data_IF_884346338150
#
_entry.id   IF_884346338150
#
_cell.length_a   1.000
_cell.length_b   1.000
_cell.length_c   1.000
_cell.angle_alpha   90.00
_cell.angle_beta   90.00
_cell.angle_gamma   90.00
#
_symmetry.space_group_name_H-M   'P 1'
#
loop_
_entity.id
_entity.type
_entity.pdbx_description
1 polymer ?
#
# COMPACT_ATOMS: atom_id res chain seq x y z
N UNK A 1 -0.27 -4.08 -12.34
CA UNK A 1 1.01 -3.81 -11.34
C UNK A 1 2.29 -4.12 -12.17
N UNK A 2 3.60 -3.22 -12.38
CA UNK A 2 4.67 -3.10 -12.93
C UNK A 2 5.09 -4.60 -12.36
N UNK A 3 5.58 -5.94 -13.84
CA UNK A 3 6.16 -6.89 -13.65
C UNK A 3 7.29 -6.38 -12.98
N UNK A 4 7.71 -7.18 -11.76
CA UNK A 4 9.00 -7.43 -11.15
C UNK A 4 9.10 -8.91 -11.47
N UNK A 5 11.02 -8.30 -12.40
CA UNK A 5 11.53 -9.89 -13.16
C UNK A 5 11.71 -10.97 -11.38
N UNK A 6 11.54 -11.93 -11.77
CA UNK A 6 11.55 -13.34 -10.90
C UNK A 6 13.33 -13.90 -10.73
N UNK A 7 14.02 -13.59 -10.10
CA UNK A 7 15.22 -14.65 -9.42
C UNK A 7 14.67 -15.62 -8.74
N UNK A 8 14.83 -16.88 -9.67
CA UNK A 8 14.36 -18.16 -8.88
C UNK A 8 14.98 -18.94 -7.83
N UNK A 9 15.00 -19.50 -6.93
CA UNK A 9 16.38 -20.43 -6.01
C UNK A 9 17.16 -21.72 -7.01
N UNK A 10 16.36 -21.95 -7.55
CA UNK A 10 16.60 -22.86 -8.64
C UNK A 10 17.73 -22.52 -9.15
N UNK A 11 17.50 -21.27 -10.50
CA UNK A 11 18.52 -20.50 -10.97
C UNK A 11 20.04 -20.25 -10.51
N UNK A 12 19.27 -19.45 -8.91
CA UNK A 12 20.79 -19.85 -8.18
C UNK A 12 21.83 -20.61 -8.02
N UNK A 13 21.27 -21.43 -7.83
CA UNK A 13 21.91 -23.07 -7.46
C UNK A 13 22.33 -23.32 -8.96
N UNK A 14 22.01 -23.33 -9.98
CA UNK A 14 22.38 -23.47 -11.01
C UNK A 14 23.75 -22.91 -11.58
N UNK A 15 24.15 -21.36 -11.24
CA UNK A 15 25.22 -20.28 -10.98
C UNK A 15 25.99 -20.62 -9.92
N UNK A 16 26.06 -21.17 -9.03
CA UNK A 16 26.77 -21.41 -7.81
C UNK A 16 27.42 -22.74 -8.47
N UNK A 17 26.82 -24.10 -8.32
CA UNK A 17 27.09 -24.94 -9.60
C UNK A 17 28.01 -24.65 -10.37
N UNK A 18 28.07 -23.72 -11.41
CA UNK A 18 28.55 -23.70 -12.24
C UNK A 18 30.01 -22.73 -12.17
N UNK A 19 29.83 -22.13 -11.39
CA UNK A 19 30.61 -20.44 -11.15
C UNK A 19 31.26 -20.54 -9.28
N UNK A 20 31.15 -21.48 -8.93
CA UNK A 20 31.12 -21.57 -7.47
C UNK A 20 31.66 -22.99 -6.97
N UNK A 21 32.78 -23.17 -6.35
CA UNK A 21 33.24 -24.58 -5.45
C UNK A 21 33.47 -24.42 -4.49
N UNK A 22 32.92 -25.87 -3.71
CA UNK A 22 32.93 -25.66 -2.06
C UNK A 22 34.24 -25.75 -1.46
N UNK A 23 34.89 -25.17 -0.22
CA UNK A 23 35.98 -25.13 0.06
C UNK A 23 35.92 -26.05 1.67
N UNK A 24 35.48 -27.34 1.32
CA UNK A 24 34.77 -28.10 2.55
C UNK A 24 36.07 -28.59 3.36
N UNK A 25 37.67 -28.60 2.65
CA UNK A 25 38.26 -29.65 3.37
C UNK A 25 40.32 -28.50 3.19
N UNK A 26 39.79 -27.63 2.54
CA UNK A 26 40.90 -26.85 2.16
C UNK A 26 42.20 -26.37 3.37
N UNK A 27 43.14 -26.08 3.67
CA UNK A 27 43.98 -25.64 4.80
C UNK A 27 43.31 -24.05 4.83
N UNK A 28 43.18 -23.55 6.45
CA UNK A 28 43.22 -22.30 6.82
C UNK A 28 44.82 -21.37 5.99
N UNK A 29 43.84 -20.73 5.07
CA UNK A 29 44.40 -19.23 4.21
C UNK A 29 44.46 -20.17 3.13
N UNK A 30 43.88 -20.89 2.40
CA UNK A 30 43.61 -20.94 0.96
C UNK A 30 43.13 -19.96 0.16
N UNK A 31 44.32 -19.09 -1.05
CA UNK A 31 43.31 -18.66 -1.54
C UNK A 31 42.07 -18.71 -2.05
N UNK A 32 40.99 -18.02 -1.88
CA UNK A 32 39.62 -18.28 -3.06
C UNK A 32 40.18 -17.89 -4.50
N UNK A 33 39.56 -18.80 -5.10
CA UNK A 33 39.44 -19.14 -6.67
C UNK A 33 39.03 -17.76 -7.15
N UNK A 34 39.83 -17.03 -8.10
CA UNK A 34 39.67 -16.24 -8.78
C UNK A 34 38.57 -16.37 -10.00
N UNK A 35 37.24 -15.48 -9.96
CA UNK A 35 36.04 -16.50 -10.71
C UNK A 35 35.11 -15.29 -11.03
N UNK A 36 34.62 -15.37 -12.27
CA UNK A 36 33.44 -14.61 -12.62
C UNK A 36 31.89 -14.67 -12.46
N UNK A 37 32.19 -15.46 -10.57
CA UNK A 37 30.67 -15.80 -10.38
C UNK A 37 29.53 -14.40 -9.88
N UNK A 38 30.71 -12.78 -9.20
CA UNK A 38 29.46 -11.70 -9.31
C UNK A 38 29.39 -11.33 -11.15
N UNK A 39 30.16 -11.46 -11.80
CA UNK A 39 28.74 -10.96 -13.28
C UNK A 39 28.38 -11.94 -13.46
N UNK A 40 28.33 -13.17 -13.08
CA UNK A 40 27.16 -14.23 -13.56
C UNK A 40 25.81 -14.15 -12.70
N UNK A 41 25.91 -14.04 -11.38
CA UNK A 41 25.06 -13.29 -9.97
C UNK A 41 24.41 -12.01 -10.59
N UNK A 42 25.28 -11.15 -11.40
CA UNK A 42 24.88 -9.76 -11.63
C UNK A 42 24.04 -9.93 -13.29
N UNK A 43 23.83 -10.42 -13.82
CA UNK A 43 23.74 -11.19 -14.98
C UNK A 43 21.98 -11.97 -14.60
N UNK A 44 22.22 -12.37 -13.69
CA UNK A 44 21.06 -13.29 -13.35
C UNK A 44 20.06 -12.55 -12.52
N UNK A 45 20.71 -11.95 -11.70
CA UNK A 45 19.96 -10.73 -10.40
C UNK A 45 19.88 -9.46 -11.45
N UNK A 46 18.84 -9.58 -12.16
CA UNK A 46 18.90 -8.15 -12.88
C UNK A 46 18.38 -6.64 -12.25
N UNK A 47 19.75 -6.17 -11.36
CA UNK A 47 19.64 -4.81 -10.86
C UNK A 47 18.96 -3.96 -11.25
N UNK A 48 19.07 -3.59 -12.51
CA UNK A 48 18.50 -2.56 -13.22
C UNK A 48 16.95 -2.71 -13.00
N UNK A 49 16.06 -4.13 -12.33
CA UNK A 49 14.85 -4.20 -12.56
C UNK A 49 14.37 -3.66 -10.74
N UNK A 50 14.89 -2.84 -10.68
CA UNK A 50 14.73 -2.62 -9.42
C UNK A 50 13.53 -1.91 -8.98
N UNK A 51 12.10 -2.34 -8.99
CA UNK A 51 11.09 -1.45 -9.37
C UNK A 51 10.98 -0.29 -8.17
N UNK A 52 10.99 1.41 -8.50
CA UNK A 52 10.03 1.93 -7.24
C UNK A 52 8.73 1.48 -7.07
N UNK A 53 8.34 1.01 -6.28
CA UNK A 53 7.02 0.94 -5.96
C UNK A 53 6.57 1.69 -4.33
N UNK A 54 5.42 1.75 -4.52
CA UNK A 54 4.62 2.32 -3.52
C UNK A 54 3.90 1.05 -2.27
N UNK A 55 4.50 0.64 -1.10
CA UNK A 55 4.08 0.22 -0.39
C UNK A 55 3.26 0.87 0.74
N UNK A 56 1.97 0.25 0.81
CA UNK A 56 1.15 0.12 2.27
C UNK A 56 1.09 -0.82 2.72
N UNK A 57 1.40 -0.02 4.10
CA UNK A 57 1.22 -1.23 5.12
C UNK A 57 0.26 -0.81 5.98
N UNK A 58 -0.32 -2.33 6.36
CA UNK A 58 -1.61 -2.23 7.30
C UNK A 58 -1.21 -2.82 8.34
N UNK A 59 -1.94 -2.22 9.66
CA UNK A 59 -1.81 -3.45 10.78
C UNK A 59 -3.15 -2.93 11.64
N UNK A 60 -3.20 -3.90 12.58
CA UNK A 60 -4.30 -3.79 13.67
C UNK A 60 -3.52 -3.72 14.68
N UNK A 61 -4.35 -2.51 15.37
CA UNK A 61 -3.63 -1.55 16.10
C UNK A 61 -4.27 -1.94 17.42
N UNK A 62 -3.06 -2.47 18.52
CA UNK A 62 -3.21 -3.23 19.90
C UNK A 62 -3.34 -4.58 19.54
N UNK A 63 -3.66 -5.15 18.26
CA UNK A 63 -3.99 -6.77 18.15
C UNK A 63 -3.35 -7.74 19.00
N UNK A 64 -2.42 -7.46 19.75
CA UNK A 64 -1.84 -8.43 20.79
C UNK A 64 -2.52 -8.24 22.06
N UNK A 65 -3.23 -7.34 22.10
CA UNK A 65 -4.37 -7.14 23.37
C UNK A 65 -5.65 -7.57 23.42
N UNK A 66 -6.15 -8.09 22.46
CA UNK A 66 -7.59 -8.54 21.78
C UNK A 66 -7.52 -10.12 22.77
N UNK A 67 -8.44 -10.28 23.05
CA UNK A 67 -9.38 -12.04 23.43
C UNK A 67 -8.55 -12.52 22.28
N UNK A 68 -8.22 -13.89 22.95
CA UNK A 68 -7.66 -15.26 22.00
C UNK A 68 -8.98 -15.42 20.91
N UNK A 69 -10.06 -15.25 21.04
CA UNK A 69 -10.89 -15.73 19.82
C UNK A 69 -10.91 -14.42 18.91
N UNK A 70 -11.27 -13.16 19.56
CA UNK A 70 -10.89 -11.71 18.47
C UNK A 70 -9.47 -11.92 17.71
N UNK A 71 -8.10 -11.93 18.51
CA UNK A 71 -7.26 -12.41 17.83
C UNK A 71 -7.34 -13.69 16.59
N UNK A 72 -7.83 -14.58 16.87
CA UNK A 72 -7.82 -16.15 15.74
C UNK A 72 -8.59 -15.53 14.19
N UNK A 73 -9.90 -14.97 15.09
CA UNK A 73 -10.42 -14.41 13.54
C UNK A 73 -10.11 -12.96 12.84
N UNK A 74 -8.93 -12.49 13.60
CA UNK A 74 -8.73 -10.86 12.90
C UNK A 74 -8.70 -11.17 11.40
N UNK A 75 -7.03 -12.16 10.80
CA UNK A 75 -6.95 -12.23 9.98
C UNK A 75 -7.58 -12.57 8.83
N UNK A 76 -9.00 -13.59 9.36
CA UNK A 76 -10.16 -13.79 8.57
C UNK A 76 -11.09 -12.36 8.55
N UNK A 77 -11.32 -11.69 9.16
CA UNK A 77 -11.64 -10.49 8.98
C UNK A 77 -11.06 -8.92 8.29
N UNK A 78 -9.59 -9.26 8.67
CA UNK A 78 -8.38 -8.53 7.32
C UNK A 78 -9.01 -9.29 6.17
N UNK A 79 -9.14 -10.21 5.27
CA UNK A 79 -8.96 -11.13 4.13
C UNK A 79 -10.09 -10.15 3.45
N UNK A 80 -11.88 -10.23 4.97
CA UNK A 80 -12.78 -10.18 4.07
C UNK A 80 -12.62 -8.75 3.59
N UNK A 81 -11.95 -7.86 4.34
CA UNK A 81 -12.65 -6.28 4.25
C UNK A 81 -11.17 -5.94 2.92
N UNK A 82 -10.10 -6.66 2.96
CA UNK A 82 -9.14 -6.48 1.71
C UNK A 82 -9.84 -7.11 0.37
N UNK A 83 -10.90 -8.23 0.10
CA UNK A 83 -11.25 -8.86 -1.21
C UNK A 83 -12.87 -7.53 -1.38
N UNK A 84 -13.63 -6.94 -0.37
CA UNK A 84 -13.96 -5.65 -0.47
C UNK A 84 -13.42 -4.63 -1.10
N UNK A 85 -12.37 -4.25 -0.38
CA UNK A 85 -11.41 -3.21 -0.96
C UNK A 85 -11.01 -3.49 -2.66
N UNK A 86 -10.62 -4.30 -2.82
CA UNK A 86 -10.11 -4.86 -3.75
C UNK A 86 -11.27 -5.06 -5.03
N UNK A 87 -12.33 -5.28 -4.53
CA UNK A 87 -13.31 -5.46 -5.27
C UNK A 87 -14.32 -4.04 -6.02
N UNK A 88 -13.98 -2.94 -5.05
CA UNK A 88 -13.84 -1.32 -5.12
C UNK A 88 -13.23 -0.47 -5.72
N UNK A 89 -11.92 -1.45 -6.03
CA UNK A 89 -10.86 -0.72 -6.49
C UNK A 89 -11.09 -0.94 -8.24
N UNK A 90 -11.28 -2.00 -8.64
CA UNK A 90 -11.59 -3.03 -9.74
C UNK A 90 -12.95 -2.51 -10.35
N UNK A 91 -13.89 -2.50 -9.50
CA UNK A 91 -15.51 -1.96 -10.48
C UNK A 91 -15.62 -0.75 -9.94
N UNK A 92 -15.31 0.30 -8.99
CA UNK A 92 -15.52 1.22 -8.83
C UNK A 92 -14.76 2.11 -9.21
N UNK A 93 -13.34 2.40 -8.59
CA UNK A 93 -12.53 2.68 -9.47
C UNK A 93 -11.39 2.54 -10.30
N UNK A 94 -12.20 1.74 -11.71
CA UNK A 94 -12.03 1.59 -12.84
C UNK A 94 -10.68 1.86 -14.08
N UNK A 95 -11.04 3.14 -14.02
CA UNK A 95 -10.31 4.15 -15.08
C UNK A 95 -8.43 3.76 -14.07
N UNK A 96 -8.24 4.18 -13.03
CA UNK A 96 -7.24 4.19 -11.58
C UNK A 96 -6.88 2.96 -11.79
N UNK A 97 -7.59 1.64 -11.67
CA UNK A 97 -7.16 0.33 -11.48
C UNK A 97 -7.15 -0.37 -12.66
N UNK A 98 -7.60 0.00 -13.90
CA UNK A 98 -7.72 -0.59 -15.41
C UNK A 98 -6.50 -1.69 -15.47
N UNK A 99 -5.36 -1.27 -14.85
CA UNK A 99 -4.13 -2.23 -15.07
C UNK A 99 -4.24 -3.34 -14.16
N UNK A 100 -4.46 -3.25 -13.29
CA UNK A 100 -5.08 -4.23 -12.15
C UNK A 100 -6.19 -5.32 -12.06
N UNK A 101 -5.12 -6.87 -11.50
CA UNK A 101 -6.16 -7.68 -11.61
C UNK A 101 -6.47 -8.06 -10.10
N UNK A 102 -7.64 -9.06 -10.38
CA UNK A 102 -7.72 -9.72 -8.81
C UNK A 102 -6.51 -10.51 -8.58
N UNK A 103 -5.82 -11.48 -9.17
CA UNK A 103 -4.96 -11.83 -9.03
C UNK A 103 -3.84 -11.12 -8.81
N UNK A 104 -3.66 -9.94 -9.63
CA UNK A 104 -2.51 -9.10 -9.24
C UNK A 104 -2.65 -8.42 -7.49
N UNK A 105 -3.69 -8.64 -6.81
CA UNK A 105 -3.82 -7.99 -5.23
C UNK A 105 -2.82 -8.78 -4.97
N UNK A 106 -2.96 -10.35 -5.03
CA UNK A 106 -3.21 -11.20 -4.22
C UNK A 106 -1.75 -11.77 -4.41
N UNK A 107 -1.10 -11.52 -5.63
CA UNK A 107 0.45 -12.00 -5.59
C UNK A 107 0.76 -10.77 -4.79
N UNK A 108 0.22 -9.30 -5.17
CA UNK A 108 1.39 -8.54 -4.59
C UNK A 108 0.76 -7.83 -3.12
N UNK A 109 0.71 -8.74 -2.20
CA UNK A 109 0.26 -8.64 -0.82
C UNK A 109 1.43 -9.92 0.20
N UNK A 110 1.82 -9.13 1.39
CA UNK A 110 2.40 -9.97 2.12
C UNK A 110 1.80 -10.06 3.50
N UNK A 111 1.31 -10.78 3.43
CA UNK A 111 0.62 -11.59 5.02
C UNK A 111 1.84 -11.28 6.12
N UNK A 112 1.09 -10.31 6.91
CA UNK A 112 2.07 -10.63 8.59
C UNK A 112 1.25 -11.43 9.65
N UNK A 113 -0.21 -11.84 8.99
CA UNK A 113 -1.41 -12.25 10.14
C UNK A 113 -2.23 -11.28 10.82
N UNK A 114 -1.59 -10.15 11.35
CA UNK A 114 -2.22 -9.05 12.13
C UNK A 114 -2.65 -7.45 11.52
N UNK A 115 -2.11 -8.21 9.88
CA UNK A 115 -1.83 -6.77 8.98
C UNK A 115 -0.93 -7.48 7.84
N UNK A 116 -0.53 -6.34 7.35
CA UNK A 116 0.22 -7.02 5.72
C UNK A 116 0.53 -5.76 5.01
N UNK A 117 1.71 -6.00 4.05
CA UNK A 117 2.12 -5.05 3.11
C UNK A 117 1.19 -5.02 1.82
N UNK A 118 0.94 -4.27 1.18
CA UNK A 118 0.39 -3.90 -0.45
C UNK A 118 1.39 -3.59 -0.98
N UNK A 119 1.70 -3.78 -2.15
CA UNK A 119 2.55 -3.13 -3.08
C UNK A 119 1.42 -2.14 -4.20
N UNK A 120 1.96 -1.13 -4.65
CA UNK A 120 1.50 -0.71 -5.87
C UNK A 120 2.58 0.08 -6.79
N UNK A 121 2.09 0.28 -8.27
CA UNK A 121 2.72 1.20 -8.76
C UNK A 121 2.82 2.25 -8.43
N UNK A 122 1.94 3.30 -7.89
CA UNK A 122 2.70 4.32 -7.45
C UNK A 122 1.55 4.67 -6.00
N UNK A 123 1.99 5.66 -5.16
CA UNK A 123 1.32 6.39 -4.35
C UNK A 123 0.04 6.66 -4.31
N UNK A 124 -0.42 7.00 -5.92
CA UNK A 124 -2.07 7.29 -5.78
C UNK A 124 -2.70 5.91 -5.75
N UNK A 125 -2.42 5.09 -6.28
CA UNK A 125 -3.17 3.59 -6.49
C UNK A 125 -3.10 3.22 -5.03
N UNK A 126 -1.94 3.07 -3.68
CA UNK A 126 -2.05 3.13 -2.70
C UNK A 126 -2.54 4.07 -1.77
N UNK A 127 -2.89 5.09 -2.06
CA UNK A 127 -3.93 5.78 -1.29
C UNK A 127 -4.90 5.76 -1.69
N UNK A 128 -6.16 5.72 -2.61
CA UNK A 128 -6.83 5.57 -3.16
C UNK A 128 -7.35 3.52 -2.41
N UNK A 129 -6.61 2.55 -2.80
CA UNK A 129 -6.61 1.83 -1.81
C UNK A 129 -7.25 1.41 -0.28
N UNK A 130 -6.31 2.65 0.16
CA UNK A 130 -6.17 2.47 2.11
C UNK A 130 -7.70 3.44 2.03
N UNK A 131 -8.03 4.20 1.25
CA UNK A 131 -9.23 4.77 1.49
C UNK A 131 -10.68 4.09 1.06
N UNK A 132 -10.49 3.24 0.16
CA UNK A 132 -11.51 1.95 -0.35
C UNK A 132 -11.48 1.03 1.00
N UNK A 133 -9.95 0.84 1.76
CA UNK A 133 -9.97 -0.45 2.90
C UNK A 133 -10.58 -0.02 4.19
N UNK A 134 -10.46 1.72 3.94
CA UNK A 134 -10.80 2.21 5.69
C UNK A 134 -12.64 2.06 5.64
N UNK A 135 -13.05 2.51 4.18
CA UNK A 135 -14.59 2.41 3.85
C UNK A 135 -15.20 0.94 3.97
N UNK A 136 -14.68 0.02 3.80
CA UNK A 136 -15.16 -1.49 4.13
C UNK A 136 -14.82 -1.79 5.97
N UNK A 137 -13.70 -1.04 6.35
CA UNK A 137 -13.60 -1.40 7.79
C UNK A 137 -14.74 -0.24 8.70
N UNK A 138 -15.03 0.32 8.08
CA UNK A 138 -15.98 1.42 8.69
C UNK A 138 -17.14 1.08 8.94
N UNK A 139 -17.83 0.57 7.30
CA UNK A 139 -19.00 -0.03 7.27
C UNK A 139 -19.14 -1.43 8.18
N UNK A 140 -17.80 -2.11 8.32
CA UNK A 140 -17.93 -3.15 9.21
C UNK A 140 -18.33 -3.11 10.58
N UNK A 141 -17.20 -1.79 11.26
CA UNK A 141 -17.50 -1.25 12.47
C UNK A 141 -18.79 -0.89 13.07
N UNK A 142 -19.65 0.19 12.07
CA UNK A 142 -21.09 0.13 12.18
C UNK A 142 -22.05 -1.21 12.03
N UNK A 143 -21.48 -2.31 11.95
CA UNK A 143 -22.62 -3.33 11.65
C UNK A 143 -23.39 -3.58 11.14
N UNK A 144 -23.06 -2.62 10.18
CA UNK A 144 -23.84 -2.79 8.38
C UNK A 144 -23.02 -3.93 7.22
N UNK A 145 -22.12 -4.27 7.59
CA UNK A 145 -21.37 -5.46 6.86
C UNK A 145 -21.11 -6.77 8.17
N UNK A 146 -21.80 -7.49 8.22
CA UNK A 146 -21.56 -9.16 8.86
C UNK A 146 -21.62 -8.84 10.27
N UNK A 147 -23.09 -8.11 10.58
CA UNK A 147 -23.22 -7.57 12.00
C UNK A 147 -23.28 -8.73 13.19
N UNK A 148 -23.44 -9.95 12.73
CA UNK A 148 -23.27 -10.98 13.54
C UNK A 148 -21.54 -11.10 14.16
N UNK A 149 -20.62 -11.28 13.21
CA UNK A 149 -19.27 -11.62 13.31
C UNK A 149 -18.81 -10.16 14.03
N UNK A 150 -19.23 -8.76 13.67
CA UNK A 150 -18.31 -8.04 14.44
C UNK A 150 -18.91 -7.66 15.49
N UNK A 151 -20.25 -8.55 16.06
CA UNK A 151 -20.58 -8.34 17.65
C UNK A 151 -19.54 -9.49 18.54
N UNK A 152 -19.72 -10.45 17.81
CA UNK A 152 -18.60 -11.58 18.02
C UNK A 152 -17.31 -10.86 18.34
N UNK A 153 -16.50 -10.00 18.04
CA UNK A 153 -15.51 -9.57 18.27
C UNK A 153 -15.21 -7.88 19.42
N UNK A 154 -16.79 -7.89 20.15
CA UNK A 154 -16.97 -7.46 20.77
C UNK A 154 -16.56 -5.99 20.85
N UNK A 155 -15.06 -5.45 19.89
CA UNK A 155 -14.43 -4.13 20.14
C UNK A 155 -14.35 -3.78 18.52
N UNK A 156 -14.27 -2.32 18.52
CA UNK A 156 -13.86 -2.28 17.03
C UNK A 156 -12.73 -2.02 16.88
N UNK A 157 -12.58 -2.36 15.84
CA UNK A 157 -11.14 -2.69 14.69
C UNK A 157 -10.88 -1.45 14.40
N UNK A 158 -9.51 -1.44 15.00
CA UNK A 158 -8.39 0.02 14.59
C UNK A 158 -7.48 -0.37 13.71
N UNK A 159 -6.64 0.30 13.01
CA UNK A 159 -5.79 0.26 11.95
C UNK A 159 -4.94 1.33 11.96
N UNK A 160 -3.52 1.19 12.03
CA UNK A 160 -2.87 1.71 11.30
C UNK A 160 -2.40 1.84 10.15
N UNK A 161 -1.42 2.81 9.57
CA UNK A 161 -1.30 2.75 8.08
C UNK A 161 0.01 3.32 7.95
N UNK A 162 0.59 2.63 7.07
CA UNK A 162 1.76 3.30 6.53
C UNK A 162 2.35 3.29 5.20
N UNK A 163 2.67 4.25 4.75
CA UNK A 163 3.04 3.93 2.85
C UNK A 163 4.73 4.66 2.64
N UNK A 164 5.12 3.71 1.90
CA UNK A 164 6.32 4.15 1.48
C UNK A 164 6.53 4.64 -0.04
N UNK A 165 7.52 5.12 -0.51
CA UNK A 165 7.90 4.66 -2.38
C UNK A 165 9.26 4.22 -2.38
N UNK A 166 10.15 3.09 -2.45
CA UNK A 166 11.34 2.82 -2.94
C UNK A 166 11.53 1.51 -3.48
N UNK A 167 12.56 1.65 -3.61
CA UNK A 167 13.06 0.02 -4.23
C UNK A 167 12.28 -0.97 -3.99
N UNK A 168 11.84 -2.16 -4.46
CA UNK A 168 11.06 -3.41 -4.03
C UNK A 168 11.59 -4.67 -5.58
N UNK A 169 11.95 -5.82 -4.58
CA UNK A 169 12.28 -6.73 -5.65
C UNK A 169 11.88 -7.82 -5.23
N UNK A 170 11.57 -8.76 -6.36
CA UNK A 170 11.10 -10.20 -6.16
C UNK A 170 12.58 -11.38 -6.29
N UNK A 171 11.98 -12.44 -5.67
CA UNK A 171 13.23 -13.70 -5.79
C UNK A 171 11.60 -14.87 -5.17
N UNK A 172 11.82 -16.03 -6.00
CA UNK A 172 10.71 -16.78 -5.51
C UNK A 172 9.50 -16.24 -5.40
N UNK A 173 8.61 -15.66 -6.04
CA UNK A 173 7.51 -14.65 -5.94
C UNK A 173 7.37 -14.18 -4.76
N UNK A 174 8.26 -14.08 -3.90
CA UNK A 174 7.79 -12.69 -2.58
C UNK A 174 8.89 -11.60 -2.61
N UNK A 175 8.40 -10.79 -2.10
CA UNK A 175 8.57 -9.43 -2.50
C UNK A 175 9.61 -9.06 -0.96
N UNK A 176 10.96 -8.06 -1.62
CA UNK A 176 11.72 -7.67 -0.57
C UNK A 176 12.01 -6.37 -0.89
N UNK A 177 13.00 -5.56 0.00
CA UNK A 177 13.34 -4.45 -0.34
C UNK A 177 13.44 -3.44 0.08
N UNK A 178 14.34 -2.03 0.49
CA UNK A 178 14.47 -1.22 0.87
C UNK A 178 12.96 -0.72 1.95
N UNK A 179 11.78 -0.51 0.66
CA UNK A 179 10.80 0.20 0.36
C UNK A 179 9.56 -0.66 1.67
N UNK A 180 9.63 -2.03 1.77
CA UNK A 180 9.01 -2.93 2.56
C UNK A 180 9.48 -2.48 4.12
N UNK A 181 10.88 -2.89 4.22
CA UNK A 181 11.23 -2.72 5.77
C UNK A 181 11.36 -1.77 6.17
N UNK A 182 11.57 -0.48 5.57
CA UNK A 182 11.22 1.09 6.18
C UNK A 182 9.67 1.07 6.42
N UNK A 183 8.73 0.76 5.66
CA UNK A 183 7.04 0.54 5.94
C UNK A 183 6.91 -0.24 7.47
N UNK A 184 7.65 -1.19 7.36
CA UNK A 184 7.54 -2.12 8.82
C UNK A 184 8.08 -1.08 9.94
N UNK A 185 8.88 -0.55 9.70
CA UNK A 185 9.85 0.13 10.65
C UNK A 185 8.73 1.30 11.22
N UNK A 186 8.49 2.07 10.38
CA UNK A 186 7.48 3.43 10.72
C UNK A 186 5.90 2.93 11.42
N UNK A 187 5.57 1.48 10.76
CA UNK A 187 4.16 1.08 11.50
C UNK A 187 4.76 0.40 13.03
N UNK A 188 5.81 0.37 13.66
CA UNK A 188 6.27 -0.20 14.68
C UNK A 188 6.77 0.66 15.21
N UNK A 189 7.24 1.72 14.93
CA UNK A 189 6.90 3.03 16.00
C UNK A 189 6.44 4.46 16.04
N UNK A 190 5.28 3.82 15.31
CA UNK A 190 3.47 4.84 15.48
C UNK A 190 2.65 3.94 17.06
N UNK A 191 2.71 4.93 18.02
CA UNK A 191 2.22 4.44 18.69
C UNK A 191 0.72 5.45 19.10
N UNK A 192 0.53 6.21 18.02
CA UNK A 192 -0.55 7.55 18.32
C UNK A 192 -1.84 6.75 17.22
N UNK A 193 -1.68 5.61 16.16
CA UNK A 193 -2.43 5.34 15.18
C UNK A 193 -2.77 6.64 14.04
N UNK A 194 -1.57 6.95 13.54
CA UNK A 194 -1.51 8.00 12.30
C UNK A 194 -1.58 7.07 11.10
N UNK A 195 -1.73 7.85 9.94
CA UNK A 195 -1.40 7.10 8.77
C UNK A 195 0.10 8.07 8.53
N UNK A 196 1.13 6.77 8.53
CA UNK A 196 2.67 8.16 8.20
C UNK A 196 2.97 7.72 6.74
N UNK A 197 3.90 8.80 5.90
CA UNK A 197 4.24 8.37 4.44
C UNK A 197 5.92 8.98 4.97
N UNK A 198 6.86 8.22 4.06
CA UNK A 198 8.04 9.04 3.92
C UNK A 198 8.72 10.02 3.34
N UNK A 199 9.54 10.18 3.12
CA UNK A 199 10.33 11.43 2.71
C UNK A 199 9.81 11.32 0.71
N UNK A 200 10.01 10.32 0.68
CA UNK A 200 9.96 9.64 -1.33
C UNK A 200 8.38 9.46 -1.58
N UNK A 201 7.21 9.35 -0.54
CA UNK A 201 6.38 9.37 -0.91
C UNK A 201 5.46 10.68 -1.24
N UNK A 202 6.06 11.53 -0.28
CA UNK A 202 5.88 12.86 0.08
C UNK A 202 6.06 14.02 -1.10
N UNK A 203 7.53 13.52 -1.59
CA UNK A 203 7.99 13.86 -3.02
C UNK A 203 7.62 13.60 -4.07
N UNK A 204 7.20 12.08 -4.35
CA UNK A 204 6.56 11.74 -5.73
C UNK A 204 4.86 12.92 -5.55
N UNK A 205 4.23 12.96 -4.55
CA UNK A 205 3.08 13.95 -5.08
C UNK A 205 3.32 15.26 -5.19
N UNK A 206 4.15 16.00 -4.00
CA UNK A 206 4.88 17.10 -5.17
C UNK A 206 5.10 17.20 -5.90
N UNK A 207 5.50 16.23 -6.69
CA UNK A 207 6.75 16.40 -7.91
C UNK A 207 5.12 16.35 -9.16
N UNK A 208 4.40 15.32 -8.78
CA UNK A 208 3.08 15.13 -9.71
C UNK A 208 1.95 15.58 -9.97
N UNK A 209 1.31 16.40 -8.45
CA UNK A 209 0.53 16.29 -7.93
C UNK A 209 0.47 17.66 -7.99
N UNK A 210 1.50 18.75 -7.75
CA UNK A 210 2.12 19.57 -6.78
C UNK A 210 1.31 19.90 -5.31
N UNK A 211 1.86 18.97 -4.71
CA UNK A 211 1.59 18.54 -3.53
C UNK A 211 -0.30 17.58 -3.28
N UNK A 212 -0.02 16.56 -2.08
CA UNK A 212 -0.54 15.63 -2.09
C UNK A 212 -2.48 16.01 -1.74
N UNK A 213 -2.09 17.37 -1.06
CA UNK A 213 -3.14 19.01 -0.74
C UNK A 213 -3.48 18.96 -2.11
N UNK A 214 -3.00 19.02 -3.17
CA UNK A 214 -3.67 19.52 -4.10
C UNK A 214 -4.69 18.28 -5.07
N UNK A 215 -4.68 17.12 -4.28
CA UNK A 215 -5.47 16.23 -4.83
C UNK A 215 -7.33 16.94 -4.99
N UNK A 216 -7.35 17.06 -4.31
CA UNK A 216 -9.18 17.63 -4.65
C UNK A 216 -9.54 18.65 -5.98
N UNK A 217 -8.19 19.06 -6.65
CA UNK A 217 -8.11 20.04 -7.74
C UNK A 217 -7.48 19.33 -8.80
N UNK A 218 -7.22 18.23 -8.87
CA UNK A 218 -6.89 17.46 -10.70
C UNK A 218 -7.63 16.23 -10.50
N UNK A 219 -8.16 16.67 -11.78
CA UNK A 219 -9.25 15.55 -12.56
C UNK A 219 -7.89 14.41 -13.04
N UNK A 220 -9.10 13.17 -13.68
CA UNK A 220 -8.64 12.18 -14.56
C UNK A 220 -7.70 12.42 -15.31
N UNK A 221 -7.88 13.41 -16.46
CA UNK A 221 -7.31 14.13 -17.38
C UNK A 221 -5.92 14.34 -17.45
N UNK A 222 -5.94 15.22 -16.30
CA UNK A 222 -4.59 15.55 -15.96
C UNK A 222 -3.70 14.43 -15.27
N UNK A 223 -4.30 13.74 -14.37
CA UNK A 223 -3.96 12.54 -13.93
C UNK A 223 -2.99 11.41 -15.38
N UNK A 224 -3.76 11.24 -16.92
CA UNK A 224 -3.45 10.74 -17.40
C UNK A 224 -2.52 11.50 -18.08
N UNK A 225 -1.83 12.87 -17.96
CA UNK A 225 -0.54 13.08 -18.51
C UNK A 225 1.00 12.72 -17.79
N UNK A 226 0.44 11.82 -16.55
CA UNK A 226 1.64 11.45 -15.72
C UNK A 226 1.99 10.07 -16.41
N UNK A 227 3.33 10.05 -16.36
CA UNK A 227 4.35 8.68 -16.97
C UNK A 227 3.50 7.64 -16.81
N UNK A 228 3.07 7.46 -15.20
CA UNK A 228 2.15 5.93 -14.69
C UNK A 228 0.93 5.57 -15.81
N UNK A 229 0.44 6.93 -16.21
CA UNK A 229 -0.91 6.48 -16.02
C UNK A 229 -1.07 6.97 -17.68
N UNK A 230 0.00 7.09 -19.11
CA UNK A 230 -0.07 7.95 -20.41
C UNK A 230 -0.66 6.68 -21.10
N UNK A 231 -0.48 5.40 -20.83
CA UNK A 231 -1.30 4.24 -21.92
C UNK A 231 -2.33 3.84 -21.08
N UNK A 232 -3.04 5.00 -20.48
CA UNK A 232 -4.79 4.21 -19.74
C UNK A 232 -5.21 4.70 -20.67
N UNK A 233 -6.41 3.87 -20.65
CA UNK A 233 -7.90 4.21 -21.88
C UNK A 233 -8.67 4.79 -21.11
N UNK A 234 -8.44 6.12 -21.86
CA UNK A 234 -9.39 7.08 -21.17
C UNK A 234 -11.06 7.01 -21.51
N UNK A 235 -11.49 5.90 -22.47
CA UNK A 235 -12.97 5.69 -22.60
C UNK A 235 -13.61 5.06 -20.87
N UNK A 236 -12.24 4.70 -19.97
CA UNK A 236 -12.88 4.17 -19.11
C UNK A 236 -13.42 5.16 -17.58
N UNK A 237 -13.07 6.43 -17.89
CA UNK A 237 -12.78 7.80 -17.46
C UNK A 237 -14.76 7.99 -16.90
N UNK A 238 -15.63 7.49 -18.02
CA UNK A 238 -16.76 8.10 -17.59
C UNK A 238 -17.47 6.48 -17.39
N UNK A 239 -16.70 5.88 -16.56
CA UNK A 239 -17.34 4.63 -16.51
C UNK A 239 -17.34 4.63 -15.13
N UNK A 240 -16.26 5.86 -14.57
CA UNK A 240 -15.93 5.61 -12.64
C UNK A 240 -16.56 5.30 -12.10
N UNK A 241 -17.55 4.41 -11.40
CA UNK A 241 -18.42 4.22 -10.28
C UNK A 241 -18.32 5.40 -8.65
N UNK A 242 -17.02 4.81 -8.74
CA UNK A 242 -16.81 6.08 -7.58
C UNK A 242 -15.70 7.29 -7.64
N UNK A 243 -16.40 8.06 -8.28
CA UNK A 243 -15.37 9.38 -8.60
C UNK A 243 -14.75 9.91 -7.67
N UNK A 244 -13.71 9.64 -7.60
CA UNK A 244 -12.54 9.99 -6.69
C UNK A 244 -12.02 11.45 -7.37
N UNK A 245 -11.77 10.86 -8.88
CA UNK A 245 -11.47 12.63 -9.41
C UNK A 245 -12.26 12.81 -9.99
N UNK A 246 -12.97 14.20 -10.31
CA UNK A 246 -13.14 14.57 -11.86
C UNK A 246 -12.76 14.30 -13.26
N UNK A 247 -13.83 13.80 -13.89
CA UNK A 247 -12.81 14.13 -15.41
C UNK A 247 -11.84 14.97 -15.91
N UNK A 248 -12.18 16.39 -15.42
CA UNK A 248 -11.74 17.81 -15.49
C UNK A 248 -11.22 18.04 -14.00
N UNK A 249 -10.06 18.52 -13.70
CA UNK A 249 -9.81 19.67 -12.06
C UNK A 249 -10.99 20.50 -12.46
N UNK A 250 -11.51 20.77 -11.51
CA UNK A 250 -12.18 21.69 -11.08
C UNK A 250 -11.99 22.09 -9.29
N UNK A 251 -12.04 23.57 -9.19
CA UNK A 251 -11.81 24.27 -7.75
C UNK A 251 -12.97 24.11 -7.31
N UNK A 252 -13.39 23.35 -6.65
CA UNK A 252 -14.56 23.28 -5.13
C UNK A 252 -15.94 22.94 -4.90
N UNK A 253 -16.25 22.49 -6.55
CA UNK A 253 -17.45 22.04 -7.00
C UNK A 253 -17.88 20.40 -6.80
N UNK A 254 -18.18 20.23 -6.09
CA UNK A 254 -18.67 18.86 -6.11
C UNK A 254 -17.59 17.36 -5.98
N UNK A 255 -16.41 18.03 -5.49
CA UNK A 255 -15.04 17.40 -4.86
C UNK A 255 -15.62 16.40 -3.96
N UNK A 256 -15.27 14.82 -3.74
CA UNK A 256 -15.62 14.14 -2.94
C UNK A 256 -14.26 14.23 -1.78
N UNK A 257 -13.20 14.98 -1.82
CA UNK A 257 -11.87 15.46 -1.38
C UNK A 257 -12.99 16.65 -0.11
N UNK A 258 -13.00 16.27 0.84
CA UNK A 258 -13.09 17.41 1.82
C UNK A 258 -12.03 18.24 2.57
N UNK A 259 -11.12 17.54 3.26
CA UNK A 259 -9.60 17.90 3.88
C UNK A 259 -8.63 17.06 3.58
N UNK A 260 -7.62 17.51 3.19
CA UNK A 260 -6.49 16.73 3.09
C UNK A 260 -5.01 17.38 4.26
N UNK A 261 -4.95 16.82 5.41
CA UNK A 261 -4.08 17.61 6.10
C UNK A 261 -2.61 16.91 6.32
N UNK A 262 -1.75 17.42 6.07
CA UNK A 262 -0.04 16.77 6.07
C UNK A 262 0.89 17.34 6.89
N UNK A 263 1.17 16.84 8.43
CA UNK A 263 1.98 17.23 9.11
C UNK A 263 3.69 16.61 9.18
N UNK A 264 4.79 17.36 9.30
CA UNK A 264 5.67 17.03 9.52
C UNK A 264 6.25 16.48 10.82
N UNK A 265 6.38 15.15 10.83
CA UNK A 265 6.23 14.67 12.53
C UNK A 265 7.79 14.45 12.82
N UNK A 266 8.40 14.71 11.99
CA UNK A 266 9.94 14.58 12.06
C UNK A 266 11.18 13.73 11.68
N UNK A 267 12.35 13.21 11.83
CA UNK A 267 13.16 12.25 11.66
C UNK A 267 13.16 10.67 11.77
N UNK A 268 13.47 10.09 11.23
CA UNK A 268 13.54 8.31 11.56
C UNK A 268 15.01 7.89 11.11
N UNK A 269 15.61 7.84 11.84
CA UNK A 269 16.92 7.23 11.78
C UNK A 269 16.94 6.08 11.49
N UNK A 270 17.44 5.55 10.36
CA UNK A 270 17.48 3.66 10.19
C UNK A 270 19.14 3.39 9.77
N UNK A 271 19.91 3.13 10.43
CA UNK A 271 21.43 2.78 10.14
C UNK A 271 21.98 3.80 9.93
N UNK A 272 22.44 4.43 8.87
CA UNK A 272 22.85 5.51 7.65
C UNK A 272 22.22 6.78 7.19
N UNK A 273 20.58 6.17 7.32
CA UNK A 273 20.18 7.01 6.46
C UNK A 273 18.83 7.33 7.02
N UNK A 274 19.00 8.81 7.21
CA UNK A 274 18.12 9.47 7.99
C UNK A 274 16.23 9.90 7.28
N UNK A 275 15.49 9.40 7.05
CA UNK A 275 14.21 9.81 6.15
C UNK A 275 13.16 11.02 7.40
N UNK A 276 12.83 11.62 6.60
CA UNK A 276 11.44 12.66 7.25
C UNK A 276 10.36 11.70 6.96
N UNK A 277 9.44 11.66 8.11
CA UNK A 277 8.02 11.09 7.93
C UNK A 277 7.37 12.37 8.30
N UNK A 278 5.93 12.20 7.85
CA UNK A 278 4.69 12.86 7.48
C UNK A 278 3.41 12.26 8.21
N UNK A 279 2.89 12.77 8.94
CA UNK A 279 1.52 12.44 9.24
C UNK A 279 0.59 13.06 8.62
N UNK A 280 -0.30 11.77 7.48
CA UNK A 280 -1.55 12.22 7.18
C UNK A 280 -2.86 11.75 7.52
N UNK A 281 -3.69 12.83 7.55
CA UNK A 281 -5.36 12.63 7.85
C UNK A 281 -6.24 13.21 7.05
N UNK A 282 -7.02 12.72 5.96
CA UNK A 282 -7.73 12.70 5.21
C UNK A 282 -8.96 12.88 5.45
N UNK A 283 -10.00 13.26 4.84
CA UNK A 283 -11.57 13.29 4.84
C UNK A 283 -11.56 12.94 3.27
N UNK A 284 -12.53 12.07 3.29
CA UNK A 284 -13.22 11.76 2.15
C UNK A 284 -14.64 11.28 1.79
N UNK A 285 -15.51 11.69 1.01
CA UNK A 285 -16.82 11.68 1.23
C UNK A 285 -17.56 10.74 0.03
N UNK A 286 -17.97 9.44 0.35
CA UNK A 286 -18.39 9.14 -0.38
C UNK A 286 -20.35 8.52 -0.36
N UNK A 287 -20.95 7.70 -1.44
CA UNK A 287 -22.41 7.74 -0.93
C UNK A 287 -22.79 6.05 -1.37
N UNK A 288 -23.48 5.64 -0.22
CA UNK A 288 -23.81 3.85 -0.07
C UNK A 288 -25.00 4.28 -0.43
N UNK A 289 -25.36 3.20 -1.44
CA UNK A 289 -26.85 2.73 -1.56
C UNK A 289 -27.23 1.88 -0.62
N UNK A 290 -28.23 2.08 -0.12
CA UNK A 290 -28.83 0.71 1.15
C UNK A 290 -29.32 -0.69 0.32
N UNK A 291 -28.80 -1.69 0.62
CA UNK A 291 -29.97 -2.68 -0.14
C UNK A 291 -30.05 -2.96 -1.42
N UNK A 292 -31.08 -2.68 -1.85
CA UNK A 292 -31.52 -3.38 -3.43
C UNK A 292 -31.93 -2.11 -3.78
N UNK A 293 -32.18 -0.97 -3.28
CA UNK A 293 -32.56 0.21 -4.41
C UNK A 293 -31.48 1.04 -4.44
N UNK A 294 -31.29 1.35 -5.48
CA UNK A 294 -30.00 1.91 -5.90
C UNK A 294 -29.99 3.46 -5.95
N UNK A 295 -31.64 3.89 -5.50
CA UNK A 295 -31.87 5.02 -6.01
C UNK A 295 -31.85 6.46 -4.08
N UNK A 296 -32.12 5.35 -3.74
CA UNK A 296 -31.32 6.31 -1.83
C UNK A 296 -29.89 6.33 -2.19
N UNK A 297 -29.14 6.82 -1.68
CA UNK A 297 -27.99 7.02 -1.71
C UNK A 297 -27.48 7.73 -0.66
N UNK A 298 -27.13 7.30 0.81
CA UNK A 298 -26.63 7.61 2.00
C UNK A 298 -25.16 8.57 2.03
N UNK A 299 -25.24 9.52 2.20
CA UNK A 299 -23.91 10.09 1.78
C UNK A 299 -22.90 9.55 3.36
N UNK A 300 -21.60 9.34 3.22
CA UNK A 300 -20.98 8.85 4.43
C UNK A 300 -19.30 9.37 4.53
N UNK A 301 -18.99 10.11 5.47
CA UNK A 301 -17.65 10.43 5.34
C UNK A 301 -16.64 9.71 5.77
N UNK A 302 -15.50 9.03 5.71
CA UNK A 302 -14.59 8.80 6.26
C UNK A 302 -12.92 9.27 6.56
N UNK A 303 -12.77 8.85 7.19
CA UNK A 303 -11.37 9.52 7.57
C UNK A 303 -10.18 8.66 8.11
N UNK A 304 -9.19 8.52 7.30
CA UNK A 304 -8.08 8.00 7.05
C UNK A 304 -6.31 8.46 7.91
N UNK A 305 -6.18 8.02 8.93
CA UNK A 305 -5.74 8.25 9.94
C UNK A 305 -5.87 9.44 11.23
N UNK A 306 -4.93 10.46 11.57
CA UNK A 306 -5.37 11.35 12.62
C UNK A 306 -4.38 12.22 12.68
N UNK A 307 -4.62 13.45 13.38
CA UNK A 307 -3.88 14.33 13.78
C UNK A 307 -2.94 14.62 15.08
N UNK A 308 -3.16 13.24 16.20
CA UNK A 308 -2.64 12.95 17.23
C UNK A 308 -1.11 13.44 17.61
N UNK A 309 -0.56 14.57 17.97
CA UNK A 309 0.54 15.29 18.42
C UNK A 309 1.23 14.20 19.43
N UNK A 310 0.60 14.17 20.66
CA UNK A 310 1.10 13.07 21.35
C UNK A 310 -0.08 12.54 22.27
N UNK A 311 -0.08 11.87 22.84
CA UNK A 311 -0.93 11.34 23.93
C UNK A 311 -1.32 12.11 24.92
N UNK A 312 -2.16 11.99 25.31
CA UNK A 312 -2.90 12.70 26.81
C UNK A 312 -2.26 11.73 28.08
N UNK A 313 -1.47 12.52 28.98
CA UNK A 313 -0.71 12.45 30.02
C UNK A 313 -1.70 11.73 31.08
#
# INVERSE_FOLDING_TARGET
>A
MKNTVHVTYDGFWDILAAHDVPIENSPHGSELPSGGLSDALAGAIDLRNHAEMAVLGIDVYRYSQFEPLTQSLMPLVLHLLLEGAQQRCLQAASYLFQKCTQQDFAEHYIDTGDGGFMLFDTPLHALIFAINFELELRVFNSFRRFPRLRSILATDVSLRYAMTYDTVFSVDARFYGPGIIMNGRMLSRDHLNRFLIDQNTFDWFTKYTRGIENLPCIGLTELQTLPDFADYDASLMDKEGEKFFAREGNVGIGSRWKDIDVLKLGDITVKTQTVCIYGLHIHYVTTMAPGTDKKERVPFTISLGNLNTSGID
#
